data_IF_190486359159
#
_entry.id   IF_190486359159
#
_cell.length_a   1.000
_cell.length_b   1.000
_cell.length_c   1.000
_cell.angle_alpha   90.00
_cell.angle_beta   90.00
_cell.angle_gamma   90.00
#
_symmetry.space_group_name_H-M   'P 1'
#
loop_
_entity.id
_entity.type
_entity.pdbx_description
1 polymer ?
#
# COMPACT_ATOMS: atom_id res chain seq x y z
N UNK A 1 -2.18 3.12 -16.00
CA UNK A 1 -1.88 3.61 -14.74
C UNK A 1 -3.59 2.70 -13.75
N UNK A 2 -2.52 1.92 -12.44
CA UNK A 2 -3.65 0.90 -11.64
C UNK A 2 -3.96 2.10 -11.06
N UNK A 3 -5.34 2.36 -10.54
CA UNK A 3 -5.93 3.13 -9.61
C UNK A 3 -6.65 2.25 -8.23
N UNK A 4 -6.88 1.31 -8.78
CA UNK A 4 -7.77 0.50 -7.67
C UNK A 4 -7.23 -1.46 -7.62
N UNK A 5 -7.25 -1.97 -6.82
CA UNK A 5 -7.53 -3.42 -6.89
C UNK A 5 -8.44 -3.98 -6.10
N UNK A 6 -9.17 -5.02 -7.02
CA UNK A 6 -10.32 -5.81 -6.38
C UNK A 6 -10.10 -7.48 -6.21
N UNK A 7 -10.25 -8.14 -5.13
CA UNK A 7 -9.85 -9.55 -5.45
C UNK A 7 -9.50 -10.19 -3.94
N UNK A 8 -9.42 -11.50 -4.06
CA UNK A 8 -9.08 -12.32 -2.58
C UNK A 8 -7.63 -11.79 -1.84
N UNK A 9 -7.91 -11.07 -0.92
CA UNK A 9 -6.28 -11.26 0.01
C UNK A 9 -5.72 -13.12 0.41
N UNK A 10 -4.70 -13.16 -0.13
CA UNK A 10 -3.60 -14.35 -0.38
C UNK A 10 -3.09 -14.54 0.65
N UNK A 11 -2.21 -12.75 0.82
CA UNK A 11 -0.81 -13.01 2.48
C UNK A 11 -1.07 -11.53 2.60
N UNK A 12 -0.62 -11.68 4.42
CA UNK A 12 -0.37 -10.04 4.92
C UNK A 12 0.81 -10.35 5.25
N UNK A 13 1.77 -9.30 5.14
CA UNK A 13 3.35 -9.36 5.33
C UNK A 13 3.25 -8.28 6.08
N UNK A 14 4.77 -7.49 6.92
CA UNK A 14 4.46 -6.41 7.68
C UNK A 14 4.49 -5.40 6.76
N UNK A 15 4.53 -5.05 5.44
CA UNK A 15 4.98 -4.27 4.56
C UNK A 15 3.99 -3.73 3.17
N UNK A 16 3.58 -5.57 3.07
CA UNK A 16 2.89 -5.42 2.20
C UNK A 16 1.76 -6.79 1.67
N UNK A 17 0.34 -6.84 0.89
CA UNK A 17 -0.02 -7.95 0.67
C UNK A 17 -0.09 -8.33 -0.92
N UNK A 18 -0.33 -9.84 -0.73
CA UNK A 18 -0.82 -10.19 -2.04
C UNK A 18 -1.99 -10.91 -2.15
N UNK A 19 -2.45 -9.71 -3.48
CA UNK A 19 -4.12 -9.82 -4.42
C UNK A 19 -3.99 -10.57 -5.30
N UNK A 20 -4.97 -11.41 -4.99
CA UNK A 20 -5.68 -12.30 -6.10
C UNK A 20 -6.49 -12.14 -7.02
N UNK A 21 -6.42 -11.48 -8.43
CA UNK A 21 -7.39 -10.56 -9.14
C UNK A 21 -7.53 -11.86 -10.37
N UNK A 22 -8.28 -13.14 -10.27
CA UNK A 22 -9.12 -13.52 -10.61
C UNK A 22 -7.63 -14.82 -11.55
N UNK A 23 -6.72 -15.36 -10.64
CA UNK A 23 -5.32 -15.71 -11.25
C UNK A 23 -4.11 -14.51 -11.63
N UNK A 24 -4.01 -13.02 -11.16
CA UNK A 24 -3.18 -12.79 -11.30
C UNK A 24 -2.84 -12.10 -10.06
N UNK A 25 -1.77 -12.28 -9.26
CA UNK A 25 -1.22 -11.76 -8.19
C UNK A 25 -0.58 -11.00 -8.44
N UNK A 26 -0.93 -9.41 -7.10
CA UNK A 26 -0.42 -8.59 -7.07
C UNK A 26 0.50 -8.31 -6.20
N UNK A 27 1.45 -7.93 -6.07
CA UNK A 27 2.18 -7.65 -4.59
C UNK A 27 1.71 -5.93 -4.23
N UNK A 28 0.46 -5.81 -3.00
CA UNK A 28 0.54 -4.42 -3.00
C UNK A 28 0.79 -4.10 -1.41
N UNK A 29 2.07 -3.06 -1.59
CA UNK A 29 2.96 -2.28 -0.47
C UNK A 29 1.64 -1.75 0.57
N UNK A 30 1.55 -1.89 1.93
CA UNK A 30 0.76 -1.29 2.58
C UNK A 30 1.40 -0.53 3.86
N UNK A 31 1.03 0.76 4.49
CA UNK A 31 1.20 1.25 5.34
C UNK A 31 1.81 -0.05 6.61
N UNK A 32 2.32 0.42 7.42
CA UNK A 32 2.52 -0.80 8.60
C UNK A 32 1.12 -0.73 9.19
N UNK A 33 0.11 0.33 9.80
CA UNK A 33 -0.77 -0.16 10.16
C UNK A 33 -1.90 -0.67 10.04
N UNK A 34 -1.97 -0.49 8.47
CA UNK A 34 -2.97 -0.94 7.96
C UNK A 34 -2.57 -2.53 7.73
N UNK A 35 -0.80 -2.63 7.62
CA UNK A 35 -0.83 -4.42 7.17
C UNK A 35 -0.78 -4.85 8.56
N UNK A 36 -0.89 -4.29 9.82
CA UNK A 36 -1.29 -4.86 11.20
C UNK A 36 -2.67 -5.07 11.53
N UNK A 37 -3.30 -4.40 11.02
CA UNK A 37 -4.98 -4.26 11.17
C UNK A 37 -5.71 -5.25 10.62
N UNK A 38 -5.06 -5.67 9.28
CA UNK A 38 -5.59 -6.45 8.41
C UNK A 38 -5.50 -8.36 9.04
N UNK A 39 -3.56 -7.76 9.68
CA UNK A 39 -3.85 -9.32 10.53
C UNK A 39 -4.67 -9.58 11.36
N UNK A 40 -4.57 -8.46 12.33
CA UNK A 40 -5.43 -8.91 13.25
C UNK A 40 -6.47 -8.71 13.60
N UNK A 41 -7.36 -8.31 12.48
CA UNK A 41 -8.87 -9.06 11.73
C UNK A 41 -9.08 -10.20 10.96
N UNK A 42 -7.92 -11.03 10.87
CA UNK A 42 -7.71 -12.18 10.19
C UNK A 42 -8.65 -12.24 8.55
N UNK A 43 -8.39 -11.30 7.88
CA UNK A 43 -8.75 -11.08 6.72
C UNK A 43 -8.11 -11.95 5.37
N UNK A 44 -7.99 -12.95 5.95
CA UNK A 44 -6.75 -13.51 4.60
C UNK A 44 -8.19 -14.68 4.27
N UNK A 45 -8.28 -14.67 3.01
CA UNK A 45 -8.77 -15.46 2.06
C UNK A 45 -10.30 -14.64 1.79
N UNK A 46 -10.54 -13.51 2.56
CA UNK A 46 -11.64 -12.19 1.92
C UNK A 46 -11.30 -11.65 0.88
N UNK A 47 -12.81 -11.13 0.18
CA UNK A 47 -12.71 -9.85 -0.72
C UNK A 47 -11.94 -9.27 -0.30
N UNK A 48 -11.10 -8.20 -0.57
CA UNK A 48 -10.99 -6.61 -0.57
C UNK A 48 -10.43 -6.05 -1.92
N UNK A 49 -10.80 -4.94 -1.66
CA UNK A 49 -10.80 -3.60 -2.17
C UNK A 49 -9.47 -2.25 -1.80
N UNK A 50 -8.48 -2.46 -2.65
CA UNK A 50 -7.43 -1.01 -2.78
C UNK A 50 -7.64 0.10 -3.46
N UNK A 51 -7.61 0.82 -3.01
CA UNK A 51 -7.42 2.11 -3.72
C UNK A 51 -6.13 2.52 -3.39
N UNK A 52 -5.37 2.65 -5.37
CA UNK A 52 -3.78 2.61 -5.39
C UNK A 52 -3.37 3.87 -5.69
N UNK A 53 -1.82 3.51 -5.41
CA UNK A 53 -1.28 4.96 -6.18
C UNK A 53 0.16 4.01 -6.89
N UNK A 54 0.33 3.91 -8.15
CA UNK A 54 0.93 3.24 -9.11
C UNK A 54 1.94 3.81 -9.08
N UNK A 55 3.57 4.25 -8.84
CA UNK A 55 4.69 4.94 -9.01
C UNK A 55 5.68 3.61 -9.56
N UNK A 56 6.64 4.31 -10.26
CA UNK A 56 7.58 3.47 -11.05
C UNK A 56 9.20 3.96 -10.28
N UNK A 57 9.34 3.18 -8.98
CA UNK A 57 10.88 3.19 -8.57
C UNK A 57 11.81 2.92 -9.81
N UNK A 58 12.71 4.33 -9.41
CA UNK A 58 13.86 4.32 -10.67
C UNK A 58 15.13 3.63 -9.94
N UNK A 59 15.37 2.48 -9.95
CA UNK A 59 16.39 1.63 -9.33
C UNK A 59 17.78 2.40 -9.44
N UNK A 60 18.61 2.08 -9.02
CA UNK A 60 20.36 2.03 -9.09
C UNK A 60 21.27 2.34 -9.82
N UNK A 61 20.89 1.50 -11.17
CA UNK A 61 20.84 1.24 -12.12
C UNK A 61 20.22 2.33 -12.99
N UNK A 62 20.94 3.10 -13.88
CA UNK A 62 20.25 4.05 -14.92
C UNK A 62 19.05 3.82 -15.74
N UNK A 63 19.05 2.29 -16.39
CA UNK A 63 18.10 1.47 -16.71
C UNK A 63 17.02 1.13 -16.20
N UNK A 64 17.18 0.74 -15.10
CA UNK A 64 16.46 -0.36 -13.97
C UNK A 64 15.19 1.16 -13.26
N UNK A 65 13.91 0.44 -13.85
CA UNK A 65 12.57 0.94 -13.62
C UNK A 65 11.44 -0.03 -12.84
N UNK A 66 11.52 0.11 -12.05
CA UNK A 66 10.23 -1.14 -10.98
C UNK A 66 9.25 -0.61 -10.72
N UNK A 67 7.98 -0.93 -11.46
CA UNK A 67 6.59 -0.55 -10.91
C UNK A 67 6.33 -1.10 -9.21
N UNK A 68 5.97 -0.09 -8.49
CA UNK A 68 5.22 -0.88 -7.09
C UNK A 68 4.09 -0.16 -7.32
N UNK A 69 2.92 -0.98 -6.23
CA UNK A 69 1.52 -0.51 -6.07
C UNK A 69 1.48 -0.02 -4.54
N UNK A 70 1.22 1.22 -3.80
CA UNK A 70 0.86 1.47 -2.32
C UNK A 70 -0.48 0.86 -2.60
N UNK A 71 -1.15 0.52 -1.76
CA UNK A 71 -2.53 0.04 -1.22
C UNK A 71 -3.76 0.68 -0.31
N UNK A 72 -4.48 1.41 -0.09
CA UNK A 72 -5.21 1.88 1.04
C UNK A 72 -6.91 1.67 0.93
N UNK A 73 -7.69 0.93 2.18
CA UNK A 73 -9.02 0.92 2.13
C UNK A 73 -9.27 1.38 2.08
N UNK A 74 -9.29 3.12 2.45
CA UNK A 74 -10.05 3.79 2.42
C UNK A 74 -9.46 5.47 1.16
N UNK A 75 -10.60 5.74 0.52
CA UNK A 75 -9.37 7.06 -0.47
C UNK A 75 -8.89 8.29 -0.07
N UNK A 76 -9.39 8.31 1.07
CA UNK A 76 -8.77 9.50 1.79
C UNK A 76 -7.33 9.26 2.44
N UNK A 77 -6.90 8.00 3.16
CA UNK A 77 -5.88 7.56 3.83
C UNK A 77 -4.87 7.69 2.39
N UNK A 78 -5.65 7.13 0.85
CA UNK A 78 -4.33 7.44 -0.16
C UNK A 78 -3.98 8.96 -0.45
N UNK A 79 -5.44 10.04 -0.41
CA UNK A 79 -5.14 11.18 -0.58
C UNK A 79 -4.12 11.98 -0.01
N UNK A 80 -4.15 11.28 1.99
CA UNK A 80 -3.37 12.05 2.81
C UNK A 80 -1.79 11.43 2.74
N UNK A 81 -1.31 9.98 1.99
CA UNK A 81 -0.02 9.69 1.64
C UNK A 81 0.39 10.47 0.56
N UNK A 82 -0.27 10.66 -0.48
CA UNK A 82 0.16 10.93 -1.52
C UNK A 82 0.49 12.93 -1.04
N UNK A 83 0.53 13.51 -0.30
CA UNK A 83 0.46 14.47 -0.05
C UNK A 83 1.71 14.18 1.17
N UNK A 84 1.68 13.61 2.36
CA UNK A 84 2.64 13.12 3.49
C UNK A 84 3.98 12.94 2.87
N UNK A 85 4.25 12.44 1.36
CA UNK A 85 4.91 11.97 0.56
C UNK A 85 5.70 12.94 -0.32
N UNK A 86 4.81 14.17 -0.02
CA UNK A 86 6.04 15.54 -0.92
C UNK A 86 6.71 16.00 0.38
N UNK A 87 6.58 15.63 2.15
CA UNK A 87 7.65 16.34 2.53
C UNK A 87 9.05 16.03 2.25
N UNK A 88 9.81 17.26 2.20
CA UNK A 88 10.86 16.88 2.04
C UNK A 88 11.70 15.65 2.84
N UNK A 89 12.39 14.86 2.03
CA UNK A 89 13.02 13.44 2.85
C UNK A 89 12.51 12.33 3.42
N UNK A 90 10.59 12.22 2.58
CA UNK A 90 9.81 11.24 2.73
C UNK A 90 9.51 10.78 1.59
N UNK A 91 10.60 9.49 1.67
CA UNK A 91 10.16 8.63 0.16
C UNK A 91 9.09 8.14 0.75
N UNK A 92 8.08 7.40 -0.16
CA UNK A 92 7.15 6.32 -0.68
C UNK A 92 7.88 5.30 1.05
N UNK A 93 8.80 4.41 0.29
CA UNK A 93 9.18 3.54 1.88
C UNK A 93 9.28 3.87 2.79
N UNK A 94 9.70 5.13 3.37
CA UNK A 94 9.56 5.57 5.11
C UNK A 94 8.40 6.19 5.11
N UNK A 95 7.57 6.89 4.42
CA UNK A 95 6.45 7.72 4.38
C UNK A 95 5.68 5.86 5.24
N UNK A 96 5.78 5.23 4.52
CA UNK A 96 4.97 3.43 4.50
C UNK A 96 5.38 2.89 5.99
N UNK A 97 6.77 2.97 6.42
CA UNK A 97 7.27 2.65 8.03
C UNK A 97 6.76 3.37 8.54
N UNK A 98 6.58 4.82 8.50
CA UNK A 98 6.32 5.80 9.09
C UNK A 98 5.03 5.88 9.87
N UNK A 99 4.08 5.60 8.99
CA UNK A 99 2.45 5.29 9.38
C UNK A 99 2.16 3.96 10.22
N UNK A 100 2.89 3.99 11.94
CA UNK A 100 2.83 2.92 12.54
C UNK A 100 1.57 2.85 13.32
N UNK A 101 0.34 3.54 13.09
CA UNK A 101 -0.66 4.33 13.55
C UNK A 101 -1.57 4.55 12.56
N UNK A 102 -3.07 3.87 12.45
CA UNK A 102 -3.99 4.62 11.41
C UNK A 102 -3.69 6.37 11.41
N UNK A 103 -3.62 6.88 9.97
CA UNK A 103 -3.45 8.01 9.83
C UNK A 103 -4.98 9.44 10.30
N UNK A 104 -6.10 8.60 10.59
CA UNK A 104 -7.06 9.76 10.81
C UNK A 104 -6.67 9.91 12.59
N UNK A 105 -6.01 9.13 13.09
CA UNK A 105 -5.10 9.49 14.50
C UNK A 105 -4.00 9.98 14.24
N UNK A 106 -3.66 10.05 13.27
CA UNK A 106 -2.27 11.11 13.40
C UNK A 106 -3.18 12.52 12.72
N UNK A 107 -3.86 12.89 11.89
CA UNK A 107 -4.45 14.02 11.38
C UNK A 107 -5.30 14.82 12.07
N UNK A 108 -5.94 13.86 13.13
CA UNK A 108 -6.42 14.30 14.51
C UNK A 108 -6.12 16.03 15.19
#
# INVERSE_FOLDING_TARGET
>A
MISRICGKLLEVHEQHALVDTGGICYEVMLPSALARRLKDENRIGAEIQFDTLYYIEAGDKKSSHFPHLVGFTDPVDREFFSLFTQVPGMGVRKALKSLVMPIREIAA
#
